data_IF_482946033818
#
_entry.id   IF_482946033818
#
_cell.length_a   1.000
_cell.length_b   1.000
_cell.length_c   1.000
_cell.angle_alpha   90.00
_cell.angle_beta   90.00
_cell.angle_gamma   90.00
#
_symmetry.space_group_name_H-M   'P 1'
#
loop_
_entity.id
_entity.type
_entity.pdbx_description
1 polymer ?
#
# COMPACT_ATOMS: atom_id res chain seq x y z
N UNK A 1 6.93 0.50 22.99
CA UNK A 1 8.11 1.25 22.01
C UNK A 1 7.18 2.43 21.51
N UNK A 2 8.19 3.46 21.27
CA UNK A 2 7.57 4.70 21.23
C UNK A 2 7.47 4.90 19.77
N UNK A 3 6.99 5.63 18.88
CA UNK A 3 6.71 6.40 18.19
C UNK A 3 8.34 7.00 17.65
N UNK A 4 9.28 7.22 16.60
CA UNK A 4 9.97 8.25 16.39
C UNK A 4 9.36 9.42 16.66
N UNK A 5 10.36 10.53 17.37
CA UNK A 5 10.36 11.74 17.44
C UNK A 5 10.23 12.34 15.27
N UNK A 6 9.06 12.71 15.08
CA UNK A 6 9.01 13.48 14.37
C UNK A 6 9.37 15.03 14.54
N UNK A 7 10.47 14.77 14.96
CA UNK A 7 11.29 16.75 14.92
C UNK A 7 11.18 17.39 13.97
N UNK A 8 10.37 18.69 14.06
CA UNK A 8 11.28 19.98 13.40
C UNK A 8 10.31 20.60 12.49
N UNK A 9 9.04 19.91 12.30
CA UNK A 9 7.93 21.08 11.60
C UNK A 9 7.08 21.49 12.60
N UNK A 10 7.42 22.78 13.62
CA UNK A 10 6.52 23.66 14.41
C UNK A 10 5.73 24.06 13.50
N UNK A 11 5.14 22.54 13.19
CA UNK A 11 3.42 23.21 12.67
C UNK A 11 3.18 24.35 14.44
N UNK A 12 3.08 25.62 14.33
CA UNK A 12 2.77 26.05 15.61
C UNK A 12 1.31 25.53 16.20
N UNK A 13 1.19 24.57 17.13
CA UNK A 13 0.20 24.54 17.53
C UNK A 13 -0.64 25.84 17.95
N UNK A 14 -1.79 26.08 16.51
CA UNK A 14 -2.74 27.22 16.94
C UNK A 14 -3.79 27.29 18.10
N UNK A 15 -2.82 27.82 18.76
CA UNK A 15 -3.98 27.80 20.42
C UNK A 15 -5.28 28.50 19.76
N UNK A 16 -6.43 28.01 20.52
CA UNK A 16 -7.55 28.49 20.30
C UNK A 16 -8.12 29.37 19.41
N UNK A 17 -7.03 30.33 19.56
CA UNK A 17 -7.58 32.17 18.92
C UNK A 17 -6.66 31.38 17.58
N UNK A 18 -6.06 30.82 17.12
CA UNK A 18 -5.27 31.33 15.72
C UNK A 18 -5.59 30.41 14.45
N UNK A 19 -6.50 29.07 14.94
CA UNK A 19 -6.93 28.55 14.35
C UNK A 19 -8.85 29.40 13.47
N UNK A 20 -9.13 29.91 14.26
CA UNK A 20 -10.10 31.13 13.84
C UNK A 20 -10.03 31.98 12.20
N UNK A 21 -8.70 32.25 12.20
CA UNK A 21 -8.08 32.95 11.08
C UNK A 21 -7.77 32.67 9.75
N UNK A 22 -7.31 30.72 9.84
CA UNK A 22 -7.01 30.35 8.71
C UNK A 22 -8.31 30.39 7.48
N UNK A 23 -8.32 31.14 6.77
CA UNK A 23 -9.47 30.75 5.61
C UNK A 23 -9.19 29.75 4.44
N UNK A 24 -10.34 28.98 4.32
CA UNK A 24 -9.90 27.85 3.51
C UNK A 24 -9.10 27.87 2.06
N UNK A 25 -8.64 29.09 1.85
CA UNK A 25 -7.54 29.58 0.78
C UNK A 25 -6.60 29.03 1.37
N UNK A 26 -5.81 29.49 2.36
CA UNK A 26 -4.75 29.45 3.23
C UNK A 26 -4.34 28.06 3.43
N UNK A 27 -5.23 27.74 3.60
CA UNK A 27 -5.32 25.80 3.78
C UNK A 27 -5.00 25.30 2.79
N UNK A 28 -5.73 25.60 1.76
CA UNK A 28 -5.63 24.60 0.16
C UNK A 28 -4.37 25.29 0.04
N UNK A 29 -3.83 26.62 -0.17
CA UNK A 29 -2.02 26.94 -0.43
C UNK A 29 -1.06 25.90 0.31
N UNK A 30 -1.13 25.51 2.11
CA UNK A 30 -0.85 24.38 2.71
C UNK A 30 -0.26 23.18 2.03
N UNK A 31 -1.66 22.83 1.75
CA UNK A 31 -1.77 21.65 1.03
C UNK A 31 -1.33 21.40 0.02
N UNK A 32 -1.34 22.52 -0.92
CA UNK A 32 -0.65 22.02 -2.25
C UNK A 32 0.71 22.33 -2.34
N UNK A 33 0.96 22.96 -1.38
CA UNK A 33 2.59 23.70 -1.54
C UNK A 33 3.67 21.99 -0.62
N UNK A 34 2.72 21.64 0.18
CA UNK A 34 3.09 19.87 0.50
C UNK A 34 3.08 18.88 -0.76
N UNK A 35 1.89 19.00 -1.52
CA UNK A 35 1.89 18.28 -3.30
C UNK A 35 2.95 18.34 -3.57
N UNK A 36 3.20 20.07 -3.75
CA UNK A 36 4.29 20.59 -4.55
C UNK A 36 6.11 20.03 -4.28
N UNK A 37 5.91 19.89 -3.24
CA UNK A 37 7.15 18.86 -2.07
C UNK A 37 7.29 17.80 -2.12
N UNK A 38 6.16 16.78 -3.20
CA UNK A 38 6.33 15.47 -3.19
C UNK A 38 5.31 15.09 -1.84
N UNK A 39 5.29 15.98 -0.75
CA UNK A 39 4.99 15.29 0.16
C UNK A 39 2.98 14.80 0.75
N UNK A 40 2.88 13.93 -0.64
CA UNK A 40 1.41 13.89 -0.60
C UNK A 40 0.66 13.28 0.47
N UNK A 41 1.43 12.80 1.55
CA UNK A 41 0.48 12.02 2.83
C UNK A 41 0.61 12.82 3.68
N UNK A 42 1.40 13.48 3.66
CA UNK A 42 1.28 15.31 4.50
C UNK A 42 0.55 15.75 4.45
N UNK A 43 0.20 16.30 2.76
CA UNK A 43 -0.99 17.10 2.43
C UNK A 43 -1.93 16.53 3.39
N UNK A 44 -2.64 15.30 2.75
CA UNK A 44 -3.92 14.83 2.92
C UNK A 44 -4.17 14.54 4.62
N UNK A 45 -2.98 14.55 5.06
CA UNK A 45 -2.82 14.48 7.18
C UNK A 45 -3.02 15.75 7.45
N UNK A 46 -2.63 16.79 6.59
CA UNK A 46 -2.91 18.20 6.91
C UNK A 46 -3.89 18.95 6.78
N UNK A 47 -4.56 18.44 5.56
CA UNK A 47 -5.91 18.90 5.34
C UNK A 47 -7.56 18.08 6.01
N UNK A 48 -6.68 16.93 7.08
CA UNK A 48 -7.31 16.06 7.64
C UNK A 48 -7.60 16.54 9.03
N UNK A 49 -6.61 17.07 9.91
CA UNK A 49 -6.38 17.94 11.18
C UNK A 49 -7.57 19.27 10.91
N UNK A 50 -6.65 20.03 9.52
CA UNK A 50 -7.64 21.43 9.48
C UNK A 50 -9.63 21.08 9.02
N UNK A 51 -9.63 19.87 8.91
CA UNK A 51 -11.41 19.93 8.29
C UNK A 51 -11.73 19.45 10.13
N UNK A 52 -10.58 18.77 11.13
CA UNK A 52 -11.23 18.12 12.25
C UNK A 52 -11.62 19.48 12.89
N UNK A 53 -10.28 20.62 13.07
CA UNK A 53 -10.52 21.64 13.88
C UNK A 53 -11.27 22.55 13.48
N UNK A 54 -11.60 23.10 12.16
CA UNK A 54 -12.68 24.03 12.04
C UNK A 54 -13.80 23.90 11.53
N UNK A 55 -13.94 22.53 11.03
CA UNK A 55 -15.23 22.17 10.90
C UNK A 55 -16.22 21.81 11.89
N UNK A 56 -15.72 21.47 12.73
CA UNK A 56 -16.08 21.33 14.47
C UNK A 56 -16.42 23.06 14.89
N UNK A 57 -15.82 24.02 14.56
CA UNK A 57 -15.78 25.45 14.88
C UNK A 57 -16.87 26.02 14.28
N UNK A 58 -16.38 25.98 13.00
CA UNK A 58 -17.55 26.75 11.88
C UNK A 58 -17.73 26.10 10.70
N UNK A 59 -19.26 25.52 10.92
CA UNK A 59 -19.38 24.35 9.75
C UNK A 59 -19.82 25.00 8.37
N UNK A 60 -20.09 25.98 8.05
CA UNK A 60 -20.21 26.84 6.92
C UNK A 60 -18.70 26.88 6.12
N UNK A 61 -17.64 26.79 6.83
CA UNK A 61 -16.28 27.21 6.84
C UNK A 61 -16.09 25.80 5.69
N UNK A 62 -16.41 24.79 6.09
CA UNK A 62 -16.31 23.12 5.67
C UNK A 62 -17.01 22.99 4.15
N UNK A 63 -18.25 23.64 4.21
CA UNK A 63 -19.10 23.09 2.87
C UNK A 63 -18.59 23.91 1.59
N UNK A 64 -17.93 24.53 1.47
CA UNK A 64 -16.70 25.21 0.19
C UNK A 64 -16.59 23.99 -1.10
N UNK A 65 -17.54 23.12 -1.84
CA UNK A 65 -17.69 21.89 -2.23
C UNK A 65 -16.15 22.69 -3.73
N UNK A 66 -16.37 24.18 -4.39
CA UNK A 66 -15.83 24.76 -5.06
C UNK A 66 -13.93 24.80 -4.82
N UNK A 67 -14.00 24.86 -3.53
CA UNK A 67 -12.55 24.88 -2.70
C UNK A 67 -12.20 23.84 -2.68
N UNK A 68 -13.32 22.62 -2.67
CA UNK A 68 -12.56 21.12 -2.46
C UNK A 68 -12.59 20.44 -3.54
N UNK A 69 -13.63 20.65 -4.40
CA UNK A 69 -13.20 19.98 -5.80
C UNK A 69 -11.50 20.95 -6.39
N UNK A 70 -11.58 21.98 -6.85
CA UNK A 70 -10.49 22.47 -7.24
C UNK A 70 -9.18 21.91 -6.59
N UNK A 71 -9.01 21.63 -4.85
CA UNK A 71 -8.40 21.22 -4.35
C UNK A 71 -7.28 19.68 -4.97
N UNK A 72 -8.91 18.51 -4.79
CA UNK A 72 -8.47 17.49 -5.74
C UNK A 72 -8.24 17.23 -6.80
N UNK A 73 -8.94 18.24 -8.06
CA UNK A 73 -8.34 18.49 -9.40
C UNK A 73 -6.77 19.23 -9.09
N UNK A 74 -6.30 19.59 -8.32
CA UNK A 74 -4.63 20.05 -8.23
C UNK A 74 -4.11 19.12 -7.66
N UNK A 75 -4.22 18.64 -6.59
CA UNK A 75 -3.35 17.71 -5.79
C UNK A 75 -3.02 16.45 -6.72
N UNK A 76 -4.17 15.80 -7.74
CA UNK A 76 -4.09 14.62 -8.14
C UNK A 76 -3.77 15.06 -9.25
N UNK A 77 -3.99 16.11 -9.96
CA UNK A 77 -3.00 16.44 -11.55
C UNK A 77 -1.49 16.32 -11.33
N UNK A 78 -0.70 17.15 -9.83
CA UNK A 78 0.26 16.92 -9.49
C UNK A 78 0.77 15.30 -9.40
N UNK A 79 -0.02 14.27 -8.75
CA UNK A 79 0.87 13.16 -9.24
C UNK A 79 0.02 12.01 -10.29
N UNK A 80 0.33 12.94 -11.49
CA UNK A 80 -0.37 12.35 -13.01
C UNK A 80 -1.50 11.11 -12.82
N UNK A 81 -2.68 11.37 -11.85
CA UNK A 81 -3.50 10.88 -11.93
C UNK A 81 -5.07 11.38 -12.04
N UNK A 82 -5.45 10.84 -12.52
CA UNK A 82 -7.01 11.63 -12.93
C UNK A 82 -8.96 10.95 -12.09
N UNK A 83 -8.43 11.74 -10.96
CA UNK A 83 -9.46 11.34 -10.04
C UNK A 83 -10.79 11.77 -10.92
N UNK A 84 -11.68 10.76 -10.43
CA UNK A 84 -13.15 11.26 -10.72
C UNK A 84 -13.43 12.28 -9.53
N UNK A 85 -14.23 13.56 -9.96
CA UNK A 85 -14.74 14.83 -9.14
C UNK A 85 -15.90 14.15 -9.54
N UNK A 86 -16.51 15.21 -7.82
CA UNK A 86 -17.51 15.12 -7.88
C UNK A 86 -18.60 16.45 -8.90
N UNK A 87 -19.22 16.17 -9.03
CA UNK A 87 -19.77 17.30 -9.76
C UNK A 87 -20.74 18.60 -8.95
N UNK A 88 -21.43 19.78 -8.78
CA UNK A 88 -21.85 19.97 -8.31
C UNK A 88 -23.14 19.65 -8.58
N UNK A 89 -24.13 18.52 -9.06
CA UNK A 89 -25.57 18.23 -9.11
C UNK A 89 -24.92 16.92 -7.76
N UNK A 90 -23.88 16.02 -7.77
CA UNK A 90 -23.49 14.92 -6.86
C UNK A 90 -23.76 15.86 -5.56
N UNK A 91 -22.74 16.73 -5.38
CA UNK A 91 -23.13 18.01 -3.93
C UNK A 91 -24.64 18.12 -3.60
N UNK A 92 -25.25 18.56 -4.31
CA UNK A 92 -26.88 19.04 -4.14
C UNK A 92 -27.80 17.54 -3.99
N UNK A 93 -27.52 16.26 -4.75
CA UNK A 93 -27.82 15.02 -3.86
C UNK A 93 -26.98 14.39 -2.70
N UNK A 94 -26.50 15.64 -2.11
CA UNK A 94 -25.84 14.83 -0.35
C UNK A 94 -24.46 14.60 -0.62
N UNK A 95 -24.13 14.20 -1.60
CA UNK A 95 -22.59 13.64 -1.29
C UNK A 95 -21.52 15.12 -1.20
N UNK A 96 -20.62 14.55 -0.34
CA UNK A 96 -19.82 15.29 0.58
C UNK A 96 -18.66 15.69 -0.39
N UNK A 97 -17.81 16.94 -0.88
CA UNK A 97 -17.09 16.86 -2.07
C UNK A 97 -15.29 16.92 -0.80
N UNK A 98 -15.99 16.86 0.49
CA UNK A 98 -14.76 16.70 1.70
C UNK A 98 -14.34 15.82 1.65
N UNK A 99 -15.41 14.53 1.40
CA UNK A 99 -15.34 13.53 1.78
C UNK A 99 -14.60 12.37 0.75
N UNK A 100 -15.34 12.83 -0.52
CA UNK A 100 -14.33 12.62 -1.56
C UNK A 100 -13.24 12.65 -1.65
N UNK A 101 -12.48 14.04 -1.63
CA UNK A 101 -10.90 13.91 -0.98
C UNK A 101 -10.43 13.15 -0.46
N UNK A 102 -10.49 13.13 0.87
CA UNK A 102 -10.35 12.32 2.14
C UNK A 102 -10.31 10.65 1.46
N UNK A 103 -11.40 10.55 0.76
CA UNK A 103 -11.73 8.96 -0.14
C UNK A 103 -10.23 8.59 -1.14
N UNK A 104 -10.19 9.71 -1.75
CA UNK A 104 -8.96 9.98 -3.13
C UNK A 104 -7.76 9.59 -2.36
N UNK A 105 -7.68 10.23 -1.14
CA UNK A 105 -6.20 10.36 -0.60
C UNK A 105 -6.13 9.04 0.06
N UNK A 106 -7.70 8.54 0.72
CA UNK A 106 -6.91 6.91 0.88
C UNK A 106 -6.20 5.92 -0.30
N UNK A 107 -7.55 6.31 -1.18
CA UNK A 107 -7.03 5.33 -2.21
C UNK A 107 -5.46 5.32 -2.80
N UNK A 108 -5.03 7.03 -3.09
CA UNK A 108 -3.81 6.71 -3.32
C UNK A 108 -2.76 6.63 -2.29
N UNK A 109 -3.15 6.62 -1.12
CA UNK A 109 -2.09 6.14 -0.07
C UNK A 109 -1.89 4.35 -0.10
N UNK A 110 -3.35 3.72 -0.78
CA UNK A 110 -3.03 2.08 -0.30
C UNK A 110 -2.47 2.24 -1.59
N UNK A 111 -2.58 2.58 -2.67
CA UNK A 111 -2.11 2.41 -4.12
C UNK A 111 -0.36 2.29 -3.81
N UNK A 112 0.21 3.54 -3.29
CA UNK A 112 1.63 3.51 -3.13
C UNK A 112 2.43 2.76 -2.45
N UNK A 113 1.31 2.15 -0.96
CA UNK A 113 1.70 1.19 -0.37
C UNK A 113 1.88 -0.08 -0.82
N UNK A 114 0.69 -0.67 -1.92
CA UNK A 114 0.52 -1.44 -2.34
C UNK A 114 1.94 -2.11 -3.63
N UNK A 115 1.78 -0.96 -4.69
CA UNK A 115 3.25 -1.11 -4.92
C UNK A 115 4.50 -1.36 -4.83
N UNK A 116 4.50 -0.05 -3.29
CA UNK A 116 6.19 -0.47 -2.21
C UNK A 116 6.00 -2.09 -2.24
N UNK A 117 5.30 -2.76 -1.37
CA UNK A 117 5.37 -3.89 -0.85
C UNK A 117 5.36 -5.43 -2.56
N UNK A 118 4.88 -4.67 -3.41
CA UNK A 118 4.54 -5.44 -4.86
C UNK A 118 6.55 -5.85 -5.41
N UNK A 119 6.83 -4.35 -5.34
CA UNK A 119 8.35 -4.57 -5.54
C UNK A 119 9.26 -5.05 -4.71
N UNK A 120 8.94 -5.16 -2.73
CA UNK A 120 9.88 -5.51 -1.91
C UNK A 120 9.70 -7.13 -2.21
N UNK A 121 8.22 -7.70 -2.36
CA UNK A 121 7.89 -9.47 -1.98
C UNK A 121 9.35 -9.76 -3.32
N UNK A 122 8.15 -9.34 -4.82
CA UNK A 122 9.32 -9.33 -5.96
C UNK A 122 10.73 -10.07 -5.68
N UNK A 123 11.46 -8.54 -5.71
CA UNK A 123 13.21 -8.61 -4.77
C UNK A 123 12.97 -9.49 -4.46
N UNK A 124 12.36 -9.94 -3.17
CA UNK A 124 12.89 -11.16 -2.20
C UNK A 124 13.02 -12.52 -2.99
N UNK A 125 11.42 -12.65 -3.61
CA UNK A 125 11.41 -13.88 -4.52
C UNK A 125 12.35 -14.27 -5.39
N UNK A 126 12.63 -12.76 -5.48
CA UNK A 126 14.12 -13.14 -7.01
C UNK A 126 15.37 -13.90 -6.44
N UNK A 127 15.38 -13.43 -5.12
CA UNK A 127 16.80 -13.45 -4.38
C UNK A 127 16.36 -14.87 -3.82
N UNK A 128 15.48 -15.09 -3.32
CA UNK A 128 14.96 -16.45 -2.76
C UNK A 128 15.54 -17.09 -3.84
N UNK A 129 15.18 -17.57 -4.84
CA UNK A 129 14.87 -18.32 -6.15
C UNK A 129 16.72 -18.94 -6.53
N UNK A 130 17.34 -17.55 -6.47
CA UNK A 130 19.08 -17.74 -7.12
C UNK A 130 19.55 -18.21 -5.97
N UNK A 131 19.05 -17.74 -4.54
CA UNK A 131 19.87 -18.17 -3.61
C UNK A 131 19.81 -20.32 -3.06
N UNK A 132 18.00 -20.47 -3.36
CA UNK A 132 18.13 -21.49 -3.38
C UNK A 132 18.93 -22.33 -4.73
N UNK A 133 18.61 -21.62 -5.79
CA UNK A 133 18.93 -22.90 -6.88
C UNK A 133 21.00 -23.10 -6.53
N UNK A 134 21.22 -22.14 -6.31
CA UNK A 134 22.22 -21.80 -6.04
C UNK A 134 22.95 -23.16 -4.52
N UNK A 135 22.18 -23.15 -3.70
CA UNK A 135 22.56 -23.82 -2.30
C UNK A 135 22.22 -24.94 -3.00
N UNK A 136 21.13 -25.50 -4.23
CA UNK A 136 20.52 -26.80 -4.58
C UNK A 136 22.11 -27.58 -5.54
N UNK A 137 22.35 -26.60 -6.30
CA UNK A 137 23.74 -26.94 -7.17
C UNK A 137 25.09 -26.97 -5.96
N UNK A 138 25.73 -26.61 -4.80
CA UNK A 138 26.82 -26.78 -4.09
C UNK A 138 26.07 -28.05 -3.39
N UNK A 139 25.03 -28.47 -3.31
CA UNK A 139 24.46 -29.40 -2.12
C UNK A 139 24.48 -31.13 -2.74
N UNK A 140 24.43 -30.41 -3.80
CA UNK A 140 24.61 -31.84 -5.28
C UNK A 140 26.18 -31.98 -5.75
N UNK A 141 26.67 -31.17 -5.81
CA UNK A 141 28.54 -30.90 -6.01
C UNK A 141 29.04 -31.64 -4.88
N UNK A 142 28.60 -31.64 -3.44
CA UNK A 142 28.89 -32.44 -2.25
C UNK A 142 28.49 -33.86 -1.99
N UNK A 143 27.46 -34.11 -3.19
CA UNK A 143 27.60 -36.24 -3.08
C UNK A 143 29.04 -36.68 -2.55
N UNK A 144 29.06 -37.37 -1.53
CA UNK A 144 30.23 -38.18 -1.16
C UNK A 144 30.29 -39.58 -1.96
N UNK A 145 31.34 -39.09 -2.33
CA UNK A 145 32.31 -40.24 -2.95
C UNK A 145 32.84 -40.98 -2.40
N UNK A 146 32.32 -42.03 -1.46
CA UNK A 146 32.50 -43.22 -0.31
C UNK A 146 34.07 -43.66 -1.07
N UNK A 147 34.57 -43.51 -1.77
CA UNK A 147 35.80 -44.07 -2.34
C UNK A 147 36.95 -42.90 -1.67
N UNK A 148 36.51 -41.78 -1.20
CA UNK A 148 37.30 -40.70 -1.25
C UNK A 148 37.91 -40.26 0.19
N UNK A 149 38.88 -39.96 0.58
CA UNK A 149 38.84 -39.68 2.13
C UNK A 149 38.80 -38.19 2.92
N UNK A 150 38.09 -37.36 2.21
CA UNK A 150 37.97 -35.72 1.92
C UNK A 150 36.36 -35.98 2.97
N UNK A 151 36.28 -37.04 2.83
CA UNK A 151 34.08 -37.42 3.72
C UNK A 151 33.70 -36.86 4.91
N UNK A 152 34.84 -36.10 5.78
CA UNK A 152 34.68 -35.37 7.23
C UNK A 152 34.25 -34.13 6.89
N UNK A 153 35.26 -33.42 6.11
CA UNK A 153 34.99 -31.99 5.09
C UNK A 153 33.90 -31.91 4.67
N UNK A 154 33.23 -32.65 3.87
CA UNK A 154 32.10 -32.72 3.02
C UNK A 154 30.72 -32.79 3.71
N UNK A 155 30.88 -33.61 4.98
CA UNK A 155 29.71 -33.52 5.97
C UNK A 155 29.41 -32.46 6.33
N UNK A 156 30.58 -31.33 7.07
CA UNK A 156 30.09 -30.28 8.10
C UNK A 156 29.47 -29.56 6.68
N UNK A 157 30.08 -29.22 5.02
CA UNK A 157 29.75 -28.60 4.60
C UNK A 157 28.38 -29.06 3.83
N UNK A 158 28.05 -30.31 3.85
CA UNK A 158 26.28 -30.53 3.84
C UNK A 158 25.47 -30.26 4.57
N UNK A 159 26.07 -29.98 6.37
CA UNK A 159 25.63 -29.76 7.42
C UNK A 159 25.23 -27.86 7.53
N UNK A 160 26.26 -27.61 6.90
CA UNK A 160 26.45 -26.02 6.92
C UNK A 160 25.35 -25.56 5.60
N UNK A 161 25.32 -25.86 4.46
CA UNK A 161 24.29 -25.79 3.19
C UNK A 161 22.78 -26.11 4.20
N UNK A 162 22.38 -27.35 4.64
CA UNK A 162 21.03 -27.34 5.06
C UNK A 162 20.84 -26.75 6.32
N UNK A 163 21.79 -26.00 7.15
CA UNK A 163 21.20 -24.96 7.81
C UNK A 163 20.68 -24.04 6.97
N UNK A 164 21.65 -23.11 6.30
CA UNK A 164 21.34 -22.28 5.44
C UNK A 164 20.18 -22.16 4.45
N UNK A 165 19.36 -23.37 3.57
CA UNK A 165 18.55 -23.97 3.45
C UNK A 165 17.22 -23.40 4.24
N UNK A 166 17.75 -23.88 5.15
CA UNK A 166 16.17 -23.89 6.66
C UNK A 166 16.01 -22.67 6.76
N UNK A 167 17.47 -21.49 7.25
CA UNK A 167 17.57 -20.40 7.48
C UNK A 167 16.34 -19.05 6.29
N UNK A 168 16.54 -19.68 4.79
CA UNK A 168 15.65 -19.06 4.28
C UNK A 168 14.54 -19.72 3.92
N UNK A 169 14.09 -20.78 4.02
CA UNK A 169 12.66 -21.82 4.33
C UNK A 169 12.17 -20.57 5.14
N UNK A 170 12.45 -20.66 6.31
CA UNK A 170 12.00 -19.72 7.33
C UNK A 170 12.43 -18.25 7.17
N UNK A 171 12.14 -17.82 6.31
CA UNK A 171 12.92 -16.26 5.79
C UNK A 171 13.62 -15.33 6.89
N UNK A 172 14.23 -16.49 7.80
CA UNK A 172 15.20 -16.03 8.72
C UNK A 172 16.05 -14.64 8.79
N UNK A 173 16.10 -14.57 7.01
CA UNK A 173 17.55 -13.55 6.75
C UNK A 173 16.87 -12.55 6.24
N UNK A 174 15.38 -12.01 6.04
CA UNK A 174 14.78 -10.74 5.65
C UNK A 174 15.08 -9.99 6.41
N UNK A 175 15.68 -8.76 5.98
CA UNK A 175 15.65 -7.34 6.68
C UNK A 175 14.58 -6.81 7.77
N UNK A 176 13.53 -7.06 6.86
CA UNK A 176 12.07 -6.18 6.87
C UNK A 176 11.01 -6.62 7.81
N UNK A 177 11.26 -7.92 7.46
CA UNK A 177 9.92 -9.41 8.00
C UNK A 177 10.47 -10.53 8.28
N UNK A 178 12.10 -10.55 9.25
CA UNK A 178 12.36 -11.81 9.49
C UNK A 178 11.66 -12.62 10.19
N UNK A 179 11.67 -14.12 10.06
CA UNK A 179 10.73 -14.91 10.32
C UNK A 179 9.21 -15.26 9.73
N UNK A 180 8.75 -14.02 9.27
CA UNK A 180 7.65 -14.62 8.60
C UNK A 180 7.78 -15.10 6.80
N UNK A 181 7.24 -15.80 6.97
CA UNK A 181 7.79 -17.00 5.68
C UNK A 181 7.05 -16.17 4.55
N UNK A 182 7.54 -16.58 3.44
CA UNK A 182 7.64 -15.61 1.89
C UNK A 182 6.02 -15.91 1.90
N UNK A 183 5.23 -17.18 2.12
CA UNK A 183 4.28 -17.34 1.43
C UNK A 183 2.98 -16.40 2.14
N UNK A 184 3.61 -16.14 3.52
CA UNK A 184 2.32 -15.73 4.22
C UNK A 184 2.64 -14.18 3.48
N UNK A 185 3.64 -13.70 3.10
CA UNK A 185 3.98 -12.28 2.54
C UNK A 185 3.45 -12.12 1.15
N UNK A 186 3.40 -13.07 0.48
CA UNK A 186 2.54 -13.16 -1.02
C UNK A 186 1.04 -13.24 -0.62
N UNK A 187 0.51 -13.90 0.57
CA UNK A 187 -0.82 -13.81 0.58
C UNK A 187 -1.64 -12.53 1.60
N UNK A 188 -0.71 -12.15 2.12
CA UNK A 188 -0.39 -10.28 2.41
C UNK A 188 -0.53 -9.49 1.39
N UNK A 189 -0.32 -9.86 0.44
CA UNK A 189 0.20 -9.20 -1.15
C UNK A 189 -1.26 -9.07 -1.73
N UNK A 190 -1.46 -10.20 -1.88
CA UNK A 190 -3.01 -10.66 -2.58
C UNK A 190 -4.04 -9.39 -1.51
N UNK A 191 -4.11 -9.98 -0.70
CA UNK A 191 -5.25 -9.22 -0.16
C UNK A 191 -5.25 -7.74 -0.10
N UNK A 192 -4.02 -6.97 0.03
CA UNK A 192 -3.99 -5.56 -0.07
C UNK A 192 -3.88 -5.42 -1.82
N UNK A 193 -3.73 -6.06 -2.42
CA UNK A 193 -4.02 -6.19 -3.85
C UNK A 193 -5.36 -5.93 -4.13
N UNK A 194 -6.09 -6.99 -3.81
CA UNK A 194 -7.37 -7.48 -3.86
C UNK A 194 -8.52 -6.26 -3.52
N UNK A 195 -7.96 -5.97 -2.18
CA UNK A 195 -8.78 -4.80 -1.44
C UNK A 195 -8.32 -3.37 -2.55
N UNK A 196 -7.08 -2.88 -2.94
CA UNK A 196 -7.23 -1.86 -3.78
C UNK A 196 -8.05 -2.27 -4.88
N UNK A 197 -7.42 -2.99 -6.04
CA UNK A 197 -8.74 -3.22 -7.09
C UNK A 197 -10.34 -3.25 -6.78
N UNK A 198 -10.86 -3.79 -5.51
CA UNK A 198 -12.32 -3.52 -5.20
C UNK A 198 -12.53 -2.13 -5.14
N UNK A 199 -11.70 -1.40 -4.14
CA UNK A 199 -11.84 0.37 -3.99
C UNK A 199 -11.59 0.93 -5.15
N UNK A 200 -11.14 0.64 -6.80
CA UNK A 200 -10.57 1.13 -7.57
C UNK A 200 -12.25 0.92 -8.97
N UNK A 201 -12.63 -0.21 -8.74
CA UNK A 201 -13.42 -0.91 -9.72
C UNK A 201 -15.06 -0.13 -9.10
N UNK A 202 -15.63 -0.24 -7.95
CA UNK A 202 -16.65 0.54 -7.37
C UNK A 202 -16.75 1.79 -7.74
N UNK A 203 -15.59 2.84 -8.19
CA UNK A 203 -15.45 4.02 -8.56
C UNK A 203 -14.09 4.23 -8.90
N UNK A 204 -14.06 4.37 -10.71
CA UNK A 204 -12.89 4.69 -10.98
C UNK A 204 -11.84 5.34 -10.58
N UNK A 205 -10.91 5.13 -9.71
CA UNK A 205 -10.12 6.18 -9.14
C UNK A 205 -8.94 6.23 -10.66
N UNK A 206 -8.68 6.72 -11.08
CA UNK A 206 -7.84 6.47 -12.84
C UNK A 206 -7.81 4.99 -13.44
N UNK A 207 -8.66 5.01 -14.49
CA UNK A 207 -7.95 3.77 -14.99
C UNK A 207 -7.01 3.72 -15.15
N UNK A 208 -6.13 4.34 -15.55
CA UNK A 208 -4.39 4.09 -15.53
C UNK A 208 -3.97 3.42 -14.19
N UNK A 209 -4.81 3.75 -13.23
CA UNK A 209 -4.09 3.23 -11.98
C UNK A 209 -4.60 1.55 -11.97
N UNK A 210 -5.99 1.28 -12.15
CA UNK A 210 -6.44 -0.11 -12.31
C UNK A 210 -5.76 -1.10 -13.34
N UNK A 211 -5.63 -0.45 -14.29
CA UNK A 211 -4.52 -0.88 -15.51
C UNK A 211 -3.21 -1.47 -15.15
N UNK A 212 -2.68 -0.35 -13.95
CA UNK A 212 -1.75 -1.05 -13.78
C UNK A 212 -1.45 -1.61 -12.22
N UNK A 213 -2.27 -1.57 -12.17
CA UNK A 213 -3.06 -2.74 -10.29
C UNK A 213 -2.89 -4.48 -11.28
N UNK A 214 -4.03 -4.23 -12.50
CA UNK A 214 -3.74 -5.57 -13.02
C UNK A 214 -2.93 -6.00 -13.91
N UNK A 215 -1.87 -5.26 -14.52
CA UNK A 215 -0.81 -5.76 -15.03
C UNK A 215 0.12 -6.31 -14.00
N UNK A 216 0.36 -5.65 -12.71
CA UNK A 216 0.94 -5.69 -11.82
C UNK A 216 0.56 -7.38 -11.05
N UNK A 217 -1.06 -7.57 -11.39
CA UNK A 217 -0.83 -9.05 -10.67
C UNK A 217 -1.20 -10.07 -11.58
N UNK A 218 -1.37 -10.04 -12.58
CA UNK A 218 -0.95 -10.72 -13.93
C UNK A 218 0.81 -11.53 -13.89
N UNK A 219 1.07 -10.20 -13.91
CA UNK A 219 2.99 -10.14 -13.86
C UNK A 219 3.44 -10.98 -12.69
N UNK A 220 2.83 -11.05 -11.76
CA UNK A 220 3.55 -11.64 -10.58
C UNK A 220 2.78 -12.71 -9.99
N UNK A 221 1.33 -13.27 -9.97
CA UNK A 221 0.42 -14.13 -9.74
C UNK A 221 -0.28 -14.77 -11.01
N UNK A 222 0.37 -14.38 -12.07
CA UNK A 222 0.22 -14.78 -13.74
C UNK A 222 -1.11 -14.59 -13.43
N UNK A 223 -1.89 -14.75 -15.52
CA UNK A 223 -3.17 -14.36 -15.79
C UNK A 223 -4.24 -15.37 -15.40
N UNK A 224 -4.14 -16.21 -15.24
CA UNK A 224 -5.01 -17.48 -14.73
C UNK A 224 -5.53 -17.50 -13.01
N UNK A 225 -4.37 -16.87 -12.17
CA UNK A 225 -4.91 -16.24 -10.68
C UNK A 225 -6.33 -15.39 -10.95
N UNK A 226 -7.58 -16.21 -10.33
CA UNK A 226 -8.44 -15.01 -10.34
C UNK A 226 -8.16 -14.18 -9.22
N UNK A 227 -8.33 -12.51 -9.38
CA UNK A 227 -8.39 -11.55 -8.36
C UNK A 227 -9.15 -11.25 -7.23
N UNK A 228 -10.43 -11.77 -7.63
CA UNK A 228 -11.90 -11.87 -6.48
C UNK A 228 -11.96 -13.45 -6.75
N UNK A 229 -12.61 -14.03 -5.40
CA UNK A 229 -12.86 -15.27 -5.06
C UNK A 229 -13.95 -14.77 -5.04
N UNK A 230 -14.38 -16.22 -6.04
CA UNK A 230 -15.98 -16.41 -6.31
C UNK A 230 -16.26 -16.41 -4.64
N UNK A 231 -17.48 -15.40 -4.75
CA UNK A 231 -18.09 -15.27 -2.99
C UNK A 231 -18.91 -16.65 -3.30
N UNK A 232 -18.51 -17.62 -2.92
CA UNK A 232 -19.47 -18.69 -2.81
C UNK A 232 -20.77 -18.56 -2.45
N UNK A 233 -21.58 -18.59 -2.90
CA UNK A 233 -23.03 -18.50 -2.91
C UNK A 233 -23.33 -19.66 -2.40
N UNK A 234 -22.89 -19.83 -0.85
CA UNK A 234 -23.35 -21.18 -0.52
C UNK A 234 -25.39 -21.95 -0.76
N UNK A 235 -24.76 -22.44 -2.28
CA UNK A 235 -26.59 -23.24 -2.05
C UNK A 235 -27.04 -23.25 -0.44
N UNK A 236 -27.85 -22.72 -0.22
CA UNK A 236 -29.09 -23.17 1.20
C UNK A 236 -30.26 -23.63 0.06
N UNK A 237 -29.67 -25.31 -0.14
CA UNK A 237 -30.13 -26.45 -0.53
C UNK A 237 -31.20 -26.74 0.55
N UNK A 238 -32.16 -26.42 0.39
CA UNK A 238 -33.23 -26.52 1.34
C UNK A 238 -33.41 -27.64 1.40
N UNK A 239 -33.24 -28.10 3.29
CA UNK A 239 -33.91 -29.00 3.48
C UNK A 239 -34.98 -29.40 3.85
N UNK A 240 -35.68 -29.56 2.80
CA UNK A 240 -37.76 -29.80 3.21
C UNK A 240 -36.96 -31.50 3.08
N UNK A 241 -37.34 -32.20 3.94
CA UNK A 241 -37.51 -33.25 4.52
C UNK A 241 -37.70 -34.26 6.20
#
# INVERSE_FOLDING_TARGET
MALPNLGGLSLGSPTGADAEALGIADVIKNILSNIDAGNFELACETARIWANQICHANREACDDDDAWIKLTQSAFKHLKITPKLLTKEDAAEGHSTMAWFFELCNRASRYKVARGRLADVTRREEAYHREWRELRLNSAALKPDPLKPNHITDEKEAKRLKRQLRRLEHNMDDPYKPTVPLSVQQEDLRDLVRMLKRSLTADPFDDKILSDVNAAWEAYFGPDEPMEEEDGEGDDAGVDG
#
